data_IF_539248020303
#
_entry.id   IF_539248020303
#
_cell.length_a   1.000
_cell.length_b   1.000
_cell.length_c   1.000
_cell.angle_alpha   90.00
_cell.angle_beta   90.00
_cell.angle_gamma   90.00
#
_symmetry.space_group_name_H-M   'P 1'
#
loop_
_entity.id
_entity.type
_entity.pdbx_description
1 polymer ?
#
# COMPACT_ATOMS: atom_id res chain seq x y z
N UNK A 1 -1.19 -8.43 6.89
CA UNK A 1 -2.81 -8.44 7.01
C UNK A 1 -2.83 -9.24 8.28
N UNK A 2 -1.68 -8.51 9.23
CA UNK A 2 -1.79 -8.96 10.36
C UNK A 2 -1.58 -8.11 11.35
N UNK A 3 -3.08 -6.75 11.42
CA UNK A 3 -2.87 -5.49 11.42
C UNK A 3 -4.45 -5.29 12.15
N UNK A 4 -4.72 -6.24 12.57
CA UNK A 4 -6.53 -6.34 12.99
C UNK A 4 -6.51 -6.31 14.48
N UNK A 5 -5.52 -6.11 15.27
CA UNK A 5 -5.73 -6.22 17.06
C UNK A 5 -4.56 -4.92 17.23
N UNK A 6 -4.47 -3.72 16.39
CA UNK A 6 -3.98 -2.58 16.78
C UNK A 6 -5.09 -2.24 18.32
N UNK A 7 -6.11 -2.56 17.83
CA UNK A 7 -7.43 -1.94 19.51
C UNK A 7 -7.73 -2.83 19.79
N UNK A 8 -8.65 -3.57 19.71
CA UNK A 8 -10.04 -4.53 19.53
C UNK A 8 -9.97 -5.17 21.01
N UNK A 9 -9.20 -5.03 22.07
CA UNK A 9 -10.13 -5.11 23.12
C UNK A 9 -9.90 -4.09 24.15
N UNK A 10 -10.21 -3.07 24.51
CA UNK A 10 -9.92 -2.49 26.25
C UNK A 10 -9.98 -3.99 26.80
N UNK A 11 -8.72 -4.48 27.43
CA UNK A 11 -9.08 -5.04 28.79
C UNK A 11 -9.61 -4.30 29.74
N UNK A 12 -10.90 -4.93 29.73
CA UNK A 12 -11.98 -4.32 31.00
C UNK A 12 -12.63 -3.00 30.93
N UNK A 13 -14.00 -3.46 30.20
CA UNK A 13 -15.39 -2.64 30.37
C UNK A 13 -15.60 -1.26 30.25
N UNK A 14 -17.01 -1.25 30.60
CA UNK A 14 -17.48 0.49 29.95
C UNK A 14 -17.09 1.62 31.16
N UNK A 15 -16.67 2.46 30.35
CA UNK A 15 -16.66 3.97 31.05
C UNK A 15 -17.48 4.98 29.93
N UNK A 16 -18.89 5.14 30.20
CA UNK A 16 -19.28 6.56 29.50
C UNK A 16 -18.41 7.88 30.28
N UNK A 17 -18.31 8.74 29.36
CA UNK A 17 -17.90 10.16 29.98
C UNK A 17 -18.18 11.09 28.50
N UNK A 18 -19.52 11.82 28.56
CA UNK A 18 -19.82 13.06 28.31
C UNK A 18 -18.36 14.23 27.59
N UNK A 19 -18.50 14.47 26.33
CA UNK A 19 -18.26 15.93 26.35
C UNK A 19 -18.20 17.31 26.67
N UNK A 20 -17.30 18.03 27.42
CA UNK A 20 -16.92 19.07 27.26
C UNK A 20 -16.14 19.87 26.49
N UNK A 21 -16.45 20.97 26.01
CA UNK A 21 -15.81 22.12 25.20
C UNK A 21 -14.39 22.50 26.60
N UNK A 22 -13.50 23.75 26.35
CA UNK A 22 -13.14 24.61 26.98
C UNK A 22 -13.32 25.67 25.84
N UNK A 23 -13.45 26.78 26.33
CA UNK A 23 -14.02 28.09 26.38
C UNK A 23 -12.05 28.84 26.59
N UNK A 24 -11.88 29.34 25.71
CA UNK A 24 -11.46 31.07 26.38
C UNK A 24 -9.90 30.84 26.87
N UNK A 25 -9.20 31.87 25.83
CA UNK A 25 -8.49 32.86 26.09
C UNK A 25 -6.88 32.32 27.04
N UNK A 26 -5.63 32.39 26.87
CA UNK A 26 -4.99 33.90 27.27
C UNK A 26 -3.07 33.84 26.58
N UNK A 27 -3.00 35.26 26.40
CA UNK A 27 -1.95 35.68 25.59
C UNK A 27 -1.30 35.82 26.46
N UNK A 28 0.24 35.49 26.40
CA UNK A 28 1.41 36.33 26.89
C UNK A 28 2.32 35.71 25.86
N UNK A 29 2.82 36.21 25.02
CA UNK A 29 4.16 36.71 24.47
C UNK A 29 5.47 36.60 24.94
N UNK A 30 6.51 36.40 24.57
CA UNK A 30 7.81 36.83 24.70
C UNK A 30 9.16 36.14 23.94
N UNK A 31 9.76 36.83 23.00
CA UNK A 31 11.29 36.56 22.57
C UNK A 31 11.21 35.57 21.14
N UNK A 32 11.28 36.04 20.42
CA UNK A 32 12.07 35.96 19.17
C UNK A 32 13.33 35.36 19.25
N UNK A 33 13.79 34.18 19.32
CA UNK A 33 15.43 33.45 18.61
C UNK A 33 15.12 32.97 17.49
N UNK A 34 15.79 33.63 16.26
CA UNK A 34 16.20 33.33 15.01
C UNK A 34 17.53 32.22 14.98
N UNK A 35 16.68 31.15 15.02
CA UNK A 35 17.80 29.91 14.97
C UNK A 35 17.81 29.78 13.40
N UNK A 36 18.96 29.37 12.36
CA UNK A 36 18.58 28.98 11.10
C UNK A 36 18.75 27.26 11.33
N UNK A 37 17.40 27.48 10.61
CA UNK A 37 17.19 25.98 9.92
C UNK A 37 17.98 25.72 8.67
N UNK A 38 19.38 25.22 8.44
CA UNK A 38 19.92 24.60 7.54
C UNK A 38 18.39 23.90 7.10
N UNK A 39 18.55 23.84 6.13
CA UNK A 39 17.62 23.00 4.91
C UNK A 39 18.28 21.94 4.72
N UNK A 40 17.79 20.75 4.85
CA UNK A 40 17.88 19.50 4.18
C UNK A 40 17.77 19.37 2.45
N UNK A 41 17.90 20.57 1.76
CA UNK A 41 17.75 20.58 0.27
C UNK A 41 19.08 20.58 -0.04
N UNK A 42 20.61 20.13 0.91
CA UNK A 42 21.48 19.98 0.71
C UNK A 42 21.83 19.26 0.31
N UNK A 43 21.14 17.70 0.79
CA UNK A 43 21.93 16.76 0.31
C UNK A 43 21.69 15.64 -0.62
N UNK A 44 20.02 16.49 -1.41
CA UNK A 44 20.12 16.04 -2.59
C UNK A 44 20.74 16.28 -3.83
N UNK A 45 20.60 17.79 -3.40
CA UNK A 45 21.89 18.29 -4.51
C UNK A 45 23.34 18.21 -4.37
N UNK A 46 23.26 17.87 -3.23
CA UNK A 46 25.25 17.29 -3.05
C UNK A 46 24.98 15.63 -3.90
N UNK A 47 24.52 15.12 -4.09
CA UNK A 47 23.84 13.93 -4.68
C UNK A 47 23.82 13.78 -6.31
N UNK A 48 23.11 14.77 -6.24
CA UNK A 48 23.40 15.24 -7.58
C UNK A 48 24.93 15.61 -8.04
N UNK A 49 25.25 16.89 -7.41
CA UNK A 49 26.93 17.06 -7.60
C UNK A 49 27.92 16.23 -7.67
N UNK A 50 27.53 15.07 -6.68
CA UNK A 50 28.49 13.98 -6.69
C UNK A 50 28.39 12.82 -7.74
N UNK A 51 26.99 12.79 -8.28
CA UNK A 51 26.58 12.16 -9.89
C UNK A 51 27.11 13.02 -10.79
N UNK A 52 27.28 13.87 -10.52
CA UNK A 52 27.83 14.81 -12.14
C UNK A 52 29.89 14.86 -12.05
N UNK A 53 30.24 14.68 -10.78
CA UNK A 53 31.48 14.65 -10.95
C UNK A 53 31.79 13.30 -11.51
N UNK A 54 31.43 12.32 -10.66
CA UNK A 54 31.76 10.90 -11.04
C UNK A 54 31.77 10.27 -12.87
N UNK A 55 30.06 11.52 -13.46
CA UNK A 55 30.03 11.55 -14.68
C UNK A 55 31.37 11.91 -15.47
N UNK A 56 31.76 12.97 -14.89
CA UNK A 56 32.93 13.50 -15.36
C UNK A 56 33.95 12.89 -15.51
N UNK A 57 34.44 11.86 -14.60
CA UNK A 57 35.68 11.27 -14.02
C UNK A 57 35.60 10.06 -15.30
N UNK A 58 34.21 9.45 -15.55
CA UNK A 58 33.93 8.72 -16.74
C UNK A 58 34.43 8.98 -18.18
N UNK A 59 33.74 10.34 -18.35
CA UNK A 59 34.02 11.05 -19.41
C UNK A 59 35.83 11.05 -19.57
N UNK A 60 36.68 11.13 -18.82
CA UNK A 60 37.65 11.96 -18.84
C UNK A 60 38.36 10.68 -19.02
N UNK A 61 37.99 9.05 -18.30
CA UNK A 61 38.62 7.90 -18.52
C UNK A 61 38.60 7.52 -19.58
N UNK A 62 37.59 7.47 -20.82
CA UNK A 62 37.31 7.13 -21.94
C UNK A 62 37.88 7.82 -22.97
N UNK A 63 37.63 9.35 -23.05
CA UNK A 63 38.54 10.46 -23.62
C UNK A 63 40.28 9.70 -23.00
N UNK A 64 40.92 9.47 -22.32
CA UNK A 64 42.19 8.70 -22.58
C UNK A 64 42.37 7.35 -23.27
N UNK A 65 41.19 6.31 -23.00
CA UNK A 65 40.83 5.65 -23.43
C UNK A 65 41.11 5.81 -25.20
N UNK A 66 40.34 6.78 -25.32
CA UNK A 66 39.77 6.88 -27.02
C UNK A 66 41.39 7.53 -27.30
N UNK A 67 41.85 8.46 -26.93
CA UNK A 67 43.73 8.86 -27.38
C UNK A 67 44.24 7.84 -27.77
N UNK A 68 44.04 6.65 -27.04
CA UNK A 68 44.69 5.14 -27.46
C UNK A 68 44.89 4.74 -28.09
N UNK A 69 42.95 4.39 -29.03
CA UNK A 69 42.60 4.20 -29.81
C UNK A 69 42.77 5.12 -30.70
N UNK A 70 43.04 6.17 -30.91
CA UNK A 70 43.02 6.99 -31.79
C UNK A 70 44.85 6.83 -32.85
N UNK A 71 45.83 6.32 -31.68
CA UNK A 71 47.41 6.10 -32.32
C UNK A 71 47.11 5.07 -33.02
N UNK A 72 46.43 3.70 -32.80
CA UNK A 72 45.98 2.69 -33.32
C UNK A 72 45.22 2.77 -34.38
N UNK A 73 44.28 4.02 -34.41
CA UNK A 73 43.04 3.83 -35.73
C UNK A 73 43.17 3.55 -37.60
N UNK A 74 44.57 3.55 -37.66
CA UNK A 74 45.01 2.96 -38.95
C UNK A 74 45.52 1.47 -39.00
N UNK A 75 45.42 0.97 -38.16
CA UNK A 75 46.04 -0.30 -38.00
C UNK A 75 45.37 -1.66 -38.23
N UNK A 76 43.56 -1.37 -38.65
CA UNK A 76 42.68 -2.23 -38.55
C UNK A 76 41.26 -1.24 -38.67
N UNK A 77 40.65 -2.07 -39.75
CA UNK A 77 39.16 -1.40 -39.92
C UNK A 77 38.54 -1.82 -38.26
N UNK A 78 38.66 -2.42 -37.42
CA UNK A 78 37.89 -2.57 -36.58
C UNK A 78 38.41 -1.77 -35.16
N UNK A 79 39.72 -1.18 -35.15
CA UNK A 79 40.21 -0.40 -34.40
C UNK A 79 39.75 1.32 -34.95
N UNK A 80 39.47 1.48 -36.03
CA UNK A 80 38.61 2.18 -36.79
C UNK A 80 37.09 2.45 -36.25
N UNK A 81 36.93 1.09 -35.93
CA UNK A 81 34.82 1.36 -35.67
C UNK A 81 34.98 1.44 -34.35
N UNK A 82 36.05 1.04 -33.23
CA UNK A 82 36.22 1.00 -32.47
C UNK A 82 36.36 2.49 -31.76
N UNK A 83 37.36 3.48 -32.34
CA UNK A 83 37.61 4.53 -32.17
C UNK A 83 36.20 5.74 -32.42
N UNK A 84 35.44 5.19 -33.45
CA UNK A 84 34.46 6.14 -33.64
C UNK A 84 33.52 5.53 -32.77
N UNK A 85 33.30 3.98 -32.16
CA UNK A 85 31.96 4.29 -31.47
C UNK A 85 32.32 4.73 -29.83
N UNK A 86 33.70 4.98 -29.56
CA UNK A 86 33.95 5.41 -28.56
C UNK A 86 33.84 6.94 -28.62
N UNK A 87 34.23 7.64 -29.82
CA UNK A 87 33.65 9.15 -29.57
C UNK A 87 32.42 9.26 -29.47
N UNK A 88 31.48 8.61 -30.10
CA UNK A 88 30.32 8.37 -30.52
C UNK A 88 29.12 8.44 -28.79
N UNK A 89 30.27 7.53 -27.92
CA UNK A 89 30.38 7.59 -26.54
C UNK A 89 30.32 8.45 -26.01
N UNK A 90 31.28 9.73 -26.20
CA UNK A 90 31.63 10.66 -25.37
C UNK A 90 30.64 11.74 -25.65
N UNK A 91 30.09 11.87 -27.08
CA UNK A 91 29.71 12.78 -27.72
C UNK A 91 28.04 12.21 -26.66
N UNK A 92 27.23 11.10 -26.23
CA UNK A 92 26.40 11.60 -25.76
C UNK A 92 26.37 11.78 -24.09
N UNK A 93 27.40 11.07 -23.62
CA UNK A 93 27.97 11.72 -21.97
C UNK A 93 27.91 13.18 -22.03
N UNK A 94 28.54 13.29 -22.88
CA UNK A 94 28.54 15.18 -22.54
C UNK A 94 26.94 15.80 -22.79
N UNK A 95 26.07 15.67 -23.64
CA UNK A 95 25.26 16.03 -23.09
C UNK A 95 24.35 15.75 -22.41
N UNK A 96 24.17 14.22 -22.13
CA UNK A 96 23.97 14.41 -20.33
C UNK A 96 24.39 14.93 -19.47
N UNK A 97 25.87 15.17 -19.53
CA UNK A 97 26.35 16.12 -18.26
C UNK A 97 25.80 17.61 -18.21
N UNK A 98 25.95 18.15 -19.95
CA UNK A 98 25.15 19.16 -19.93
C UNK A 98 23.68 19.31 -19.70
N UNK A 99 22.92 18.31 -20.04
CA UNK A 99 21.66 18.45 -19.22
C UNK A 99 21.65 18.31 -17.87
N UNK A 100 22.41 17.74 -17.19
CA UNK A 100 22.26 17.28 -15.86
C UNK A 100 23.14 18.28 -14.87
N UNK A 101 24.07 19.57 -16.02
CA UNK A 101 23.97 20.86 -15.46
C UNK A 101 23.41 22.04 -15.35
N UNK A 102 22.22 21.69 -16.64
CA UNK A 102 21.40 22.42 -16.31
C UNK A 102 19.97 22.23 -15.23
N UNK A 103 20.00 21.35 -15.17
CA UNK A 103 19.22 20.99 -13.90
C UNK A 103 19.81 21.20 -12.19
N UNK A 104 21.18 21.22 -12.78
CA UNK A 104 21.73 21.75 -11.29
C UNK A 104 21.76 23.62 -11.31
N UNK A 105 21.83 24.12 -12.59
CA UNK A 105 21.67 25.91 -12.49
C UNK A 105 20.79 26.34 -12.62
N UNK A 106 19.39 25.36 -12.45
CA UNK A 106 17.96 26.34 -12.33
C UNK A 106 17.78 26.37 -10.95
N UNK A 107 18.17 27.58 -10.26
CA UNK A 107 17.78 28.27 -9.57
C UNK A 107 16.52 29.25 -9.90
N UNK A 108 15.20 28.65 -9.54
CA UNK A 108 14.12 29.22 -10.43
C UNK A 108 12.90 28.66 -10.40
N UNK A 109 12.66 28.08 -8.73
CA UNK A 109 11.21 27.47 -8.60
C UNK A 109 10.26 28.33 -7.42
N UNK A 110 10.48 30.12 -7.65
CA UNK A 110 10.01 30.67 -6.72
C UNK A 110 8.44 31.73 -7.08
N UNK A 111 8.07 31.07 -8.35
CA UNK A 111 7.42 31.83 -8.59
C UNK A 111 5.58 30.63 -9.49
N UNK A 112 5.52 29.82 -8.47
CA UNK A 112 4.01 29.26 -8.71
C UNK A 112 3.57 28.96 -7.79
N UNK A 113 3.81 29.62 -6.01
CA UNK A 113 3.02 29.33 -4.98
C UNK A 113 2.71 31.13 -4.83
N UNK A 114 1.65 31.40 -5.62
CA UNK A 114 0.79 32.69 -5.10
C UNK A 114 -0.96 32.61 -4.84
N UNK A 115 -1.14 31.45 -4.64
CA UNK A 115 -2.61 31.09 -4.43
C UNK A 115 -2.27 31.28 -3.05
N UNK A 116 -3.36 31.47 -2.25
CA UNK A 116 -3.47 31.56 -0.73
C UNK A 116 -4.43 30.52 -0.86
N UNK A 117 -3.65 29.21 -0.58
CA UNK A 117 -4.20 27.53 0.01
C UNK A 117 -3.98 27.68 1.83
N UNK A 118 -5.27 28.07 2.52
CA UNK A 118 -5.33 27.96 3.90
C UNK A 118 -4.74 26.53 4.19
N UNK A 119 -3.65 26.77 5.80
CA UNK A 119 -3.10 25.48 6.34
C UNK A 119 -4.00 24.60 6.63
N UNK A 120 -4.73 23.98 5.68
CA UNK A 120 -5.35 22.75 6.33
C UNK A 120 -5.59 21.71 5.28
N UNK A 121 -4.55 21.15 4.44
CA UNK A 121 -4.73 20.26 4.12
C UNK A 121 -3.40 18.93 3.95
N UNK A 122 -3.22 18.81 5.31
CA UNK A 122 -2.43 17.13 5.05
C UNK A 122 -3.47 16.28 4.45
N UNK A 123 -3.34 16.14 2.65
CA UNK A 123 -5.06 15.03 2.25
C UNK A 123 -3.32 13.66 2.32
N UNK A 124 -3.05 13.40 3.32
CA UNK A 124 -3.06 11.82 3.16
C UNK A 124 -3.65 10.73 2.91
N UNK A 125 -3.34 10.54 1.29
CA UNK A 125 -3.62 9.42 0.66
C UNK A 125 -3.34 8.09 0.79
N UNK A 126 -4.13 7.00 0.15
CA UNK A 126 -3.54 5.79 0.51
C UNK A 126 -1.99 4.95 1.31
N UNK A 127 -2.32 4.25 2.01
CA UNK A 127 -0.80 3.53 2.42
C UNK A 127 -0.40 2.35 1.31
N UNK A 128 -1.27 2.76 0.06
CA UNK A 128 -0.26 1.73 -0.74
C UNK A 128 0.80 2.13 -1.36
N UNK A 129 1.52 1.83 -1.55
CA UNK A 129 3.34 2.48 -2.14
C UNK A 129 3.13 3.12 -3.68
N UNK A 130 1.84 2.47 -4.45
CA UNK A 130 1.27 3.14 -5.63
C UNK A 130 0.69 4.38 -6.01
N UNK A 131 -0.34 4.51 -4.79
CA UNK A 131 -1.20 6.05 -4.60
C UNK A 131 -0.26 7.40 -5.07
N UNK A 132 -0.80 7.56 -6.18
CA UNK A 132 0.21 9.30 -6.41
C UNK A 132 -1.29 10.03 -5.32
N UNK A 133 -1.09 10.86 -5.09
CA UNK A 133 -1.67 12.28 -3.70
C UNK A 133 -2.05 13.05 -5.14
N UNK A 134 -1.69 13.28 -6.46
CA UNK A 134 -2.11 13.78 -7.23
C UNK A 134 -2.53 13.30 -8.43
N UNK A 135 -4.12 12.47 -8.42
CA UNK A 135 -4.76 13.20 -9.75
C UNK A 135 -6.12 12.00 -9.44
N UNK A 136 -7.38 12.39 -9.54
CA UNK A 136 -8.92 11.87 -9.05
C UNK A 136 -8.67 11.79 -10.77
N UNK A 137 -9.20 10.61 -11.17
CA UNK A 137 -10.67 10.12 -11.90
C UNK A 137 -10.91 8.90 -12.34
N UNK A 138 -11.73 8.37 -12.56
CA UNK A 138 -12.61 7.48 -13.01
C UNK A 138 -12.67 6.11 -12.32
N UNK A 139 -13.49 5.61 -12.09
CA UNK A 139 -14.06 4.30 -11.44
C UNK A 139 -13.90 3.02 -12.40
N UNK A 140 -13.51 2.24 -12.93
CA UNK A 140 -13.52 1.56 -13.30
C UNK A 140 -14.15 0.16 -12.60
N UNK A 141 -15.52 -0.58 -13.02
CA UNK A 141 -16.11 -1.63 -12.51
C UNK A 141 -15.43 -2.09 -11.72
N UNK A 142 -14.96 -3.11 -11.02
CA UNK A 142 -14.53 -4.29 -10.14
C UNK A 142 -15.78 -5.31 -10.87
N UNK A 143 -15.29 -5.77 -12.24
CA UNK A 143 -15.70 -7.17 -12.69
C UNK A 143 -15.37 -7.98 -12.21
N UNK A 144 -15.84 -8.84 -10.90
CA UNK A 144 -15.93 -10.12 -10.08
C UNK A 144 -16.53 -11.22 -11.21
N UNK A 145 -15.50 -12.09 -12.26
CA UNK A 145 -15.73 -12.90 -12.62
C UNK A 145 -16.50 -14.00 -11.36
N UNK A 146 -17.83 -14.00 -11.55
CA UNK A 146 -18.14 -14.95 -10.21
C UNK A 146 -18.67 -16.25 -10.99
N UNK A 147 -17.72 -16.73 -11.94
CA UNK A 147 -18.00 -18.06 -12.79
C UNK A 147 -17.98 -19.18 -11.68
N UNK A 148 -17.00 -18.71 -10.91
CA UNK A 148 -15.84 -20.22 -9.49
C UNK A 148 -16.35 -19.76 -8.38
N UNK A 149 -17.24 -19.31 -8.21
CA UNK A 149 -18.55 -19.03 -6.95
C UNK A 149 -19.17 -20.87 -6.62
N UNK A 150 -18.59 -21.95 -7.07
CA UNK A 150 -18.86 -23.05 -6.73
C UNK A 150 -18.48 -23.61 -5.49
N UNK A 151 -17.32 -23.11 -4.29
CA UNK A 151 -16.58 -23.58 -3.60
C UNK A 151 -17.58 -23.69 -1.81
N UNK A 152 -18.38 -22.46 -1.79
CA UNK A 152 -19.28 -22.48 -1.06
C UNK A 152 -20.74 -22.76 -0.77
N UNK A 153 -20.94 -24.10 -1.76
CA UNK A 153 -22.87 -24.27 -1.57
C UNK A 153 -23.12 -24.73 -0.43
N UNK A 154 -23.76 -23.65 0.03
CA UNK A 154 -24.76 -23.00 1.49
C UNK A 154 -26.49 -22.60 0.01
N UNK A 155 -26.67 -23.67 0.43
CA UNK A 155 -28.33 -22.71 -0.03
C UNK A 155 -28.20 -21.27 0.20
N UNK A 156 -28.87 -20.75 -1.04
CA UNK A 156 -28.91 -19.39 0.08
C UNK A 156 -30.08 -19.05 0.81
N UNK A 157 -29.66 -18.31 1.81
CA UNK A 157 -30.40 -18.36 3.17
C UNK A 157 -31.47 -17.63 2.51
N UNK A 158 -32.58 -18.00 2.53
CA UNK A 158 -33.91 -17.62 2.35
C UNK A 158 -34.60 -17.35 3.77
N UNK A 159 -33.86 -16.25 4.52
CA UNK A 159 -34.53 -15.47 5.38
C UNK A 159 -35.98 -14.21 4.84
N UNK A 160 -36.58 -14.32 5.38
CA UNK A 160 -37.63 -12.53 5.12
C UNK A 160 -36.67 -11.73 6.44
N UNK A 161 -36.71 -10.28 5.39
CA UNK A 161 -36.20 -8.82 6.11
C UNK A 161 -36.66 -8.79 7.10
N UNK A 162 -37.92 -9.21 7.70
CA UNK A 162 -38.21 -9.11 8.80
C UNK A 162 -37.66 -10.04 10.24
N UNK A 163 -36.74 -11.15 9.93
CA UNK A 163 -36.42 -11.78 10.65
C UNK A 163 -34.70 -11.14 10.96
N UNK A 164 -34.04 -9.89 9.83
CA UNK A 164 -32.85 -9.85 9.81
C UNK A 164 -32.87 -8.15 11.17
N UNK A 165 -33.09 -9.26 12.47
CA UNK A 165 -32.87 -8.18 13.79
C UNK A 165 -31.84 -7.72 13.90
N UNK A 166 -30.80 -7.90 13.75
CA UNK A 166 -29.14 -7.64 13.98
C UNK A 166 -29.29 -6.13 12.24
N UNK A 167 -29.72 -6.49 11.27
CA UNK A 167 -29.67 -5.27 10.55
C UNK A 167 -30.46 -4.35 10.76
N UNK A 168 -31.80 -4.59 11.12
CA UNK A 168 -32.22 -3.50 11.48
C UNK A 168 -31.69 -2.44 12.21
N UNK A 169 -30.90 -2.96 13.37
CA UNK A 169 -30.23 -2.33 14.77
C UNK A 169 -29.27 -1.54 13.41
N UNK A 170 -28.44 -2.18 12.55
CA UNK A 170 -27.14 -1.40 12.23
C UNK A 170 -27.63 -0.22 11.12
N UNK A 171 -29.28 -0.27 10.91
CA UNK A 171 -30.10 0.59 9.78
C UNK A 171 -30.86 2.24 10.45
N UNK A 172 -30.33 1.55 11.44
CA UNK A 172 -31.29 2.17 12.66
C UNK A 172 -29.85 3.55 12.87
N UNK A 173 -28.51 2.68 13.18
CA UNK A 173 -27.18 3.48 13.61
C UNK A 173 -26.78 4.05 12.22
N UNK A 174 -27.17 3.70 11.15
CA UNK A 174 -27.13 4.56 9.65
C UNK A 174 -27.94 5.69 9.91
N UNK A 175 -29.38 5.49 9.76
CA UNK A 175 -30.37 6.54 9.80
C UNK A 175 -29.84 7.78 11.39
N UNK A 176 -29.54 6.87 12.10
CA UNK A 176 -28.90 8.04 13.10
C UNK A 176 -27.35 8.98 12.77
N UNK A 177 -27.08 8.98 11.55
CA UNK A 177 -25.96 9.55 11.45
C UNK A 177 -24.28 8.95 12.02
N UNK A 178 -24.14 7.62 12.85
CA UNK A 178 -23.86 7.14 13.97
C UNK A 178 -23.03 6.32 13.15
N UNK A 179 -23.22 6.02 12.15
CA UNK A 179 -21.69 5.18 10.91
C UNK A 179 -21.30 6.24 9.93
N UNK A 180 -19.91 7.07 10.52
CA UNK A 180 -18.68 7.18 9.54
C UNK A 180 -18.07 5.82 8.81
N UNK A 181 -17.82 6.00 7.32
CA UNK A 181 -17.12 5.65 6.18
C UNK A 181 -16.20 6.70 5.67
N UNK A 182 -14.99 6.26 5.59
CA UNK A 182 -13.58 6.46 5.42
C UNK A 182 -14.06 7.12 3.51
N UNK A 183 -14.66 5.74 2.97
CA UNK A 183 -15.14 5.67 1.34
C UNK A 183 -16.42 5.15 1.24
N UNK A 184 -17.22 5.76 0.25
CA UNK A 184 -18.20 4.80 0.32
C UNK A 184 -17.58 3.86 -0.74
N UNK A 185 -18.07 2.89 -0.59
CA UNK A 185 -17.77 1.29 -1.02
C UNK A 185 -19.58 0.47 -1.65
N UNK A 186 -19.98 0.95 -1.77
CA UNK A 186 -21.35 0.13 -2.40
C UNK A 186 -21.57 0.02 -3.80
N UNK A 187 -21.21 -0.18 -4.33
CA UNK A 187 -20.94 -0.80 -5.88
C UNK A 187 -20.04 -2.05 -5.42
N UNK A 188 -18.76 -1.93 -4.78
CA UNK A 188 -17.83 -2.77 -4.74
C UNK A 188 -18.66 -4.20 -3.85
N UNK A 189 -19.26 -3.65 -2.70
CA UNK A 189 -20.17 -3.97 -1.78
C UNK A 189 -21.63 -4.88 -2.34
N UNK A 190 -21.49 -4.63 -3.34
CA UNK A 190 -22.84 -4.60 -4.11
C UNK A 190 -23.99 -4.57 -3.18
N UNK A 191 -24.27 -2.97 -2.59
CA UNK A 191 -25.15 -2.67 -1.47
C UNK A 191 -26.52 -1.99 -2.36
N UNK A 192 -27.73 -2.07 -1.92
CA UNK A 192 -28.97 -1.62 -2.27
C UNK A 192 -28.59 0.06 -2.71
N UNK A 193 -28.14 0.53 -1.49
CA UNK A 193 -27.87 2.05 -1.44
C UNK A 193 -26.54 2.70 -0.23
N UNK A 194 -26.49 3.69 0.05
CA UNK A 194 -25.42 4.18 1.05
C UNK A 194 -26.13 3.63 2.56
N UNK A 195 -26.87 3.69 2.32
CA UNK A 195 -27.78 3.85 4.21
C UNK A 195 -27.91 1.98 3.88
N UNK A 196 -28.27 1.12 3.35
CA UNK A 196 -27.48 -0.47 3.37
C UNK A 196 -26.05 -0.57 3.32
N UNK A 197 -24.83 -0.13 2.84
CA UNK A 197 -23.77 -0.12 3.02
C UNK A 197 -23.34 0.94 4.28
N UNK A 198 -23.61 1.20 4.79
CA UNK A 198 -23.43 1.94 6.06
C UNK A 198 -24.37 0.89 7.38
N UNK A 199 -25.47 0.20 7.49
CA UNK A 199 -26.10 -0.59 7.90
C UNK A 199 -25.27 -1.84 8.24
N UNK A 200 -24.85 -2.33 7.10
CA UNK A 200 -23.75 -3.24 7.15
C UNK A 200 -22.19 -3.46 7.38
N UNK A 201 -21.72 -2.13 7.68
CA UNK A 201 -20.54 -1.69 7.73
C UNK A 201 -20.29 -1.69 9.42
N UNK A 202 -21.79 -1.10 9.71
CA UNK A 202 -22.33 -1.23 11.22
C UNK A 202 -21.64 -2.11 11.83
N UNK A 203 -22.75 -3.78 11.33
CA UNK A 203 -22.84 -4.99 11.70
C UNK A 203 -21.55 -5.41 11.44
N UNK A 204 -20.73 -5.31 10.50
CA UNK A 204 -19.47 -6.06 10.23
C UNK A 204 -18.48 -5.81 11.46
N UNK A 205 -18.48 -4.32 11.81
CA UNK A 205 -17.04 -3.90 12.68
C UNK A 205 -17.78 -4.67 14.10
N UNK A 206 -18.92 -4.97 14.77
CA UNK A 206 -19.36 -5.39 15.50
C UNK A 206 -19.08 -7.28 15.59
N UNK A 207 -19.51 -7.40 14.22
CA UNK A 207 -18.79 -9.17 13.95
C UNK A 207 -17.23 -9.13 13.81
N UNK A 208 -16.81 -8.41 13.61
CA UNK A 208 -14.89 -8.76 13.47
C UNK A 208 -14.33 -8.33 14.97
N UNK A 209 -15.59 -7.25 15.72
CA UNK A 209 -14.97 -7.18 17.31
C UNK A 209 -15.04 -7.76 17.93
N UNK A 210 -16.35 -9.25 17.53
CA UNK A 210 -16.80 -10.34 18.45
C UNK A 210 -15.52 -11.47 18.02
N UNK A 211 -15.25 -11.78 16.76
CA UNK A 211 -14.13 -12.69 16.28
C UNK A 211 -12.90 -12.54 16.65
N UNK A 212 -12.44 -11.23 16.79
CA UNK A 212 -11.37 -10.62 17.07
C UNK A 212 -11.08 -10.78 18.82
N UNK A 213 -11.99 -10.98 19.16
CA UNK A 213 -11.88 -11.02 20.52
C UNK A 213 -11.35 -12.09 21.20
N UNK A 214 -11.09 -13.41 20.56
CA UNK A 214 -10.63 -14.68 20.72
C UNK A 214 -9.26 -14.61 19.87
N UNK A 215 -7.98 -14.82 21.18
CA UNK A 215 -6.59 -14.95 20.85
C UNK A 215 -6.28 -15.51 19.77
N UNK A 216 -6.56 -17.04 19.85
CA UNK A 216 -6.57 -17.59 18.96
C UNK A 216 -7.07 -17.48 17.49
N UNK A 217 -8.09 -17.07 17.20
CA UNK A 217 -8.65 -16.34 16.13
C UNK A 217 -7.11 -14.82 15.30
N UNK A 218 -6.94 -14.00 16.19
CA UNK A 218 -5.96 -13.14 15.88
C UNK A 218 -4.78 -13.95 15.52
N UNK A 219 -4.16 -15.00 16.62
CA UNK A 219 -2.78 -16.03 16.37
C UNK A 219 -3.08 -16.36 14.39
N UNK A 220 -3.97 -16.97 14.26
CA UNK A 220 -4.37 -17.59 13.20
C UNK A 220 -4.35 -16.68 12.09
N UNK A 221 -4.79 -15.32 12.24
CA UNK A 221 -4.71 -14.85 10.96
C UNK A 221 -3.58 -14.05 11.07
N UNK A 222 -2.43 -13.48 11.92
CA UNK A 222 -1.34 -13.25 12.01
C UNK A 222 -0.54 -14.60 11.31
N UNK A 223 -0.32 -15.60 11.44
CA UNK A 223 0.04 -16.81 11.18
C UNK A 223 0.10 -17.25 9.77
N UNK A 224 -1.45 -16.78 9.19
CA UNK A 224 -1.81 -16.54 8.01
C UNK A 224 -1.10 -15.76 7.38
N UNK A 225 -1.46 -14.86 7.26
CA UNK A 225 -0.91 -13.66 6.45
C UNK A 225 0.65 -13.75 6.63
N UNK A 226 1.09 -13.93 7.73
CA UNK A 226 3.09 -13.91 7.26
C UNK A 226 3.30 -15.19 6.67
N UNK A 227 2.83 -16.64 6.52
CA UNK A 227 3.07 -17.60 5.95
C UNK A 227 2.62 -17.06 4.35
N UNK A 228 1.44 -16.55 4.01
CA UNK A 228 0.80 -16.52 2.49
C UNK A 228 2.12 -15.42 1.43
N UNK A 229 2.52 -14.29 2.74
CA UNK A 229 3.52 -13.83 1.99
C UNK A 229 4.91 -13.92 1.60
N UNK A 230 5.47 -14.60 2.43
CA UNK A 230 6.45 -15.44 2.69
C UNK A 230 6.67 -16.38 1.48
N UNK A 231 5.37 -17.21 1.27
CA UNK A 231 5.01 -18.21 0.16
C UNK A 231 5.62 -17.50 -1.05
N UNK A 232 4.31 -16.53 -1.15
CA UNK A 232 4.38 -15.48 -2.26
C UNK A 232 5.93 -14.79 -2.85
N UNK A 233 6.78 -14.78 -1.81
CA UNK A 233 7.95 -14.67 -2.23
C UNK A 233 9.06 -15.33 -2.97
N UNK A 234 8.76 -16.56 -1.92
CA UNK A 234 9.61 -18.07 -2.74
C UNK A 234 9.17 -18.29 -4.30
N UNK A 235 7.96 -18.17 -4.15
CA UNK A 235 7.36 -18.60 -5.75
C UNK A 235 7.77 -17.28 -6.68
N UNK A 236 8.08 -16.36 -6.58
CA UNK A 236 9.15 -15.39 -6.51
C UNK A 236 10.75 -15.26 -7.12
N UNK A 237 11.07 -16.60 -6.39
CA UNK A 237 12.52 -16.56 -5.74
C UNK A 237 13.30 -16.02 -4.85
N UNK A 238 12.45 -15.14 -4.12
CA UNK A 238 13.31 -14.31 -3.62
C UNK A 238 13.09 -14.96 -2.03
N UNK A 239 14.21 -14.06 -0.95
CA UNK A 239 14.48 -14.84 0.44
C UNK A 239 13.38 -14.40 1.12
N UNK A 240 12.49 -14.89 2.08
CA UNK A 240 11.14 -13.79 2.79
C UNK A 240 12.09 -13.79 3.95
N UNK A 241 13.34 -13.81 4.45
CA UNK A 241 14.23 -13.59 5.90
C UNK A 241 13.90 -12.42 5.90
N UNK A 242 14.03 -11.21 4.77
CA UNK A 242 13.90 -9.50 5.00
C UNK A 242 12.04 -9.58 5.67
N UNK A 243 11.54 -9.79 4.85
CA UNK A 243 10.00 -9.46 5.16
C UNK A 243 10.21 -9.91 6.57
N UNK A 244 10.46 -11.48 7.22
CA UNK A 244 10.14 -11.83 8.51
C UNK A 244 10.03 -11.00 9.47
N UNK A 245 11.53 -10.16 9.19
CA UNK A 245 11.96 -9.08 10.43
C UNK A 245 11.51 -7.97 10.38
N UNK A 246 10.53 -7.59 8.98
CA UNK A 246 10.24 -6.22 9.27
C UNK A 246 8.56 -6.49 9.80
N UNK A 247 7.93 -7.99 9.24
CA UNK A 247 6.68 -8.30 9.82
C UNK A 247 7.28 -7.91 11.36
N UNK A 248 8.10 -9.21 12.14
CA UNK A 248 8.33 -9.35 13.56
C UNK A 248 8.10 -7.85 14.02
N UNK A 249 8.79 -6.98 13.60
CA UNK A 249 9.17 -5.42 13.80
C UNK A 249 7.70 -4.61 14.46
N UNK A 250 6.95 -4.85 13.26
CA UNK A 250 5.36 -4.46 12.99
C UNK A 250 4.48 -4.97 14.28
N UNK A 251 4.66 -6.34 13.92
CA UNK A 251 3.92 -7.33 15.28
C UNK A 251 4.50 -6.29 16.81
N UNK A 252 5.70 -6.61 16.69
CA UNK A 252 6.37 -6.12 18.34
C UNK A 252 5.36 -4.94 18.81
N UNK A 253 5.72 -4.00 18.24
CA UNK A 253 5.43 -2.41 17.84
C UNK A 253 3.74 -2.64 18.24
N UNK A 254 3.08 -2.96 17.63
CA UNK A 254 1.40 -3.29 18.10
C UNK A 254 1.12 -4.81 19.41
N UNK A 255 1.95 -5.05 19.64
CA UNK A 255 1.81 -5.44 20.81
C UNK A 255 2.05 -4.05 22.14
N UNK A 256 2.97 -3.58 21.89
CA UNK A 256 2.72 -2.65 23.23
C UNK A 256 1.85 -1.19 23.01
N UNK A 257 1.14 -1.49 23.92
CA UNK A 257 -0.43 -1.10 24.65
C UNK A 257 0.21 0.83 25.13
N UNK A 258 1.26 1.08 24.63
CA UNK A 258 2.07 2.56 24.43
C UNK A 258 1.86 3.11 23.41
N UNK A 259 1.91 2.36 22.26
CA UNK A 259 2.02 2.47 20.60
C UNK A 259 0.63 2.78 20.55
N UNK A 260 -0.40 2.59 21.09
CA UNK A 260 -1.77 2.26 20.59
C UNK A 260 -2.62 4.05 19.80
N UNK A 261 -2.65 4.84 21.09
CA UNK A 261 -2.57 6.03 20.58
C UNK A 261 -2.19 6.89 19.61
N UNK A 262 -0.95 6.82 19.15
CA UNK A 262 -0.04 7.25 17.97
C UNK A 262 -0.46 6.69 17.11
N UNK A 263 -1.09 5.24 16.85
CA UNK A 263 -1.73 4.51 15.57
C UNK A 263 -2.49 5.13 15.31
N UNK A 264 -3.97 4.72 16.77
CA UNK A 264 -5.08 5.73 16.73
C UNK A 264 -5.06 7.45 15.72
N UNK A 265 -3.66 8.01 16.20
CA UNK A 265 -3.64 9.11 15.74
C UNK A 265 -3.38 8.89 14.23
N UNK A 266 -2.45 8.77 13.73
CA UNK A 266 -2.16 8.35 12.36
C UNK A 266 -2.85 7.82 11.57
N UNK A 267 -4.04 6.74 12.03
CA UNK A 267 -4.81 6.43 11.06
C UNK A 267 -6.27 7.13 11.01
N UNK A 268 -6.30 8.21 11.89
CA UNK A 268 -7.37 9.34 12.02
C UNK A 268 -7.17 9.96 10.91
N UNK A 269 -6.04 10.43 10.68
CA UNK A 269 -5.17 11.59 10.07
C UNK A 269 -5.69 11.04 8.64
N UNK A 270 -5.42 9.86 8.26
CA UNK A 270 -5.31 9.06 6.61
C UNK A 270 -7.63 9.09 6.91
N UNK A 271 -8.50 9.29 7.54
CA UNK A 271 -9.68 9.35 7.86
C UNK A 271 -10.05 7.69 8.30
N UNK A 272 -9.60 7.02 8.20
CA UNK A 272 -10.08 5.70 9.20
C UNK A 272 -10.74 6.07 10.55
N UNK A 273 -12.17 5.31 10.31
CA UNK A 273 -13.15 6.22 11.15
C UNK A 273 -12.74 5.29 12.34
N UNK A 274 -12.58 3.94 12.51
CA UNK A 274 -12.47 2.77 13.53
C UNK A 274 -11.29 2.22 13.53
N UNK A 275 -10.87 1.54 14.63
CA UNK A 275 -9.57 0.43 14.24
C UNK A 275 -10.03 -0.79 14.67
N UNK A 276 -10.39 -1.47 13.28
CA UNK A 276 -11.18 -2.36 13.15
C UNK A 276 -10.92 -3.35 12.18
N UNK A 277 -10.66 -4.91 11.69
CA UNK A 277 -10.17 -5.46 10.51
C UNK A 277 -10.87 -4.83 9.74
N UNK A 278 -12.62 -4.33 9.68
CA UNK A 278 -13.00 -3.42 7.80
C UNK A 278 -12.23 -2.59 7.99
N UNK A 279 -12.05 -1.13 8.47
CA UNK A 279 -11.60 -0.09 8.51
C UNK A 279 -10.32 0.15 8.14
N UNK A 280 -9.49 -0.77 8.54
CA UNK A 280 -8.17 -0.43 8.48
C UNK A 280 -7.56 -1.74 7.83
N UNK A 281 -8.10 -3.24 7.94
CA UNK A 281 -7.42 -4.34 7.24
C UNK A 281 -8.14 -4.16 5.30
N UNK A 282 -9.25 -4.14 5.34
CA UNK A 282 -10.04 -4.51 4.43
C UNK A 282 -10.25 -3.36 3.43
N UNK A 283 -10.85 -2.48 4.21
CA UNK A 283 -11.17 -0.88 3.18
C UNK A 283 -9.71 -0.05 3.02
N UNK A 284 -8.82 0.10 3.97
CA UNK A 284 -7.90 1.27 4.13
C UNK A 284 -6.52 0.58 2.98
N UNK A 285 -6.29 -0.52 3.69
CA UNK A 285 -4.74 -1.55 3.04
C UNK A 285 -5.05 -2.05 1.85
N UNK A 286 -6.56 -3.26 2.03
CA UNK A 286 -6.56 -4.11 1.46
C UNK A 286 -7.54 -3.93 -0.04
N UNK A 287 -8.40 -3.04 -0.16
CA UNK A 287 -9.15 -2.34 -1.21
C UNK A 287 -8.77 -1.16 -2.28
N UNK A 288 -8.26 -0.68 -0.90
CA UNK A 288 -7.43 0.62 -1.85
C UNK A 288 -5.83 0.10 -2.17
N UNK A 289 -5.12 -0.67 -1.87
CA UNK A 289 -4.44 -1.29 -2.51
C UNK A 289 -4.73 -1.70 -3.95
N UNK A 290 -5.51 -2.59 -3.78
CA UNK A 290 -6.09 -3.29 -5.24
C UNK A 290 -6.36 -2.16 -6.25
N UNK A 291 -7.10 -1.22 -5.63
CA UNK A 291 -7.65 0.18 -5.92
C UNK A 291 -6.55 0.92 -7.38
N UNK A 292 -5.32 1.09 -6.83
CA UNK A 292 -4.03 1.44 -6.64
C UNK A 292 -3.16 0.70 -7.75
N UNK A 293 -3.12 -0.78 -7.46
CA UNK A 293 -3.10 -1.83 -8.69
C UNK A 293 -3.47 -1.90 -9.60
N UNK A 294 -4.86 -1.64 -10.09
CA UNK A 294 -5.28 -1.62 -10.96
C UNK A 294 -5.53 0.41 -11.87
N UNK A 295 -4.72 1.20 -11.18
CA UNK A 295 -4.19 2.38 -11.18
C UNK A 295 -2.70 2.74 -11.23
N UNK A 296 -1.98 1.70 -11.92
CA UNK A 296 -0.48 2.26 -11.39
C UNK A 296 0.15 3.21 -12.37
N UNK A 297 1.41 3.64 -11.39
CA UNK A 297 2.06 4.98 -12.05
C UNK A 297 2.36 4.50 -13.33
N UNK A 298 2.51 5.35 -14.24
CA UNK A 298 2.99 5.69 -15.08
C UNK A 298 4.40 5.25 -15.76
N UNK A 299 5.87 4.97 -14.41
CA UNK A 299 6.67 5.04 -14.80
C UNK A 299 6.82 2.99 -13.91
N UNK A 300 5.84 2.86 -13.67
CA UNK A 300 5.61 1.18 -12.87
C UNK A 300 4.90 0.80 -14.51
N UNK A 301 3.98 0.87 -15.11
CA UNK A 301 3.74 0.42 -16.54
C UNK A 301 4.79 0.48 -17.48
N UNK A 302 5.73 1.74 -17.75
CA UNK A 302 6.94 1.35 -18.50
C UNK A 302 8.01 0.42 -18.37
N UNK A 303 8.19 -0.04 -16.69
CA UNK A 303 8.87 -0.85 -16.29
C UNK A 303 8.28 -2.50 -16.77
N UNK A 304 7.14 -2.87 -16.35
CA UNK A 304 5.87 -3.79 -16.43
C UNK A 304 6.13 -4.96 -17.24
N UNK A 305 5.35 -3.43 -18.87
CA UNK A 305 5.32 -3.29 -19.61
C UNK A 305 6.09 -3.40 -21.05
N UNK A 306 7.40 -3.38 -20.41
CA UNK A 306 8.34 -3.74 -21.74
C UNK A 306 8.93 -5.19 -21.78
N UNK A 307 8.83 -5.05 -23.54
CA UNK A 307 9.19 -6.21 -23.44
C UNK A 307 10.25 -6.61 -23.95
N UNK A 308 11.58 -5.68 -23.67
CA UNK A 308 12.58 -5.60 -23.96
C UNK A 308 13.62 -5.93 -22.90
N UNK A 309 13.20 -5.21 -21.75
CA UNK A 309 14.00 -5.86 -20.16
C UNK A 309 13.80 -7.26 -20.17
N UNK A 310 14.73 -7.87 -19.86
CA UNK A 310 14.77 -9.50 -19.01
C UNK A 310 14.15 -9.45 -17.42
N UNK A 311 13.32 -10.40 -17.20
CA UNK A 311 12.91 -10.69 -15.90
C UNK A 311 13.71 -9.69 -14.74
N UNK A 312 14.75 -9.99 -14.59
CA UNK A 312 15.91 -9.55 -13.75
C UNK A 312 15.99 -7.87 -13.68
N UNK A 313 15.69 -7.26 -14.65
CA UNK A 313 16.18 -5.82 -14.65
C UNK A 313 14.97 -5.35 -14.53
N UNK A 314 13.52 -5.87 -15.08
CA UNK A 314 12.43 -5.41 -14.54
C UNK A 314 12.32 -5.72 -12.99
N UNK A 315 12.66 -6.59 -12.36
CA UNK A 315 12.89 -6.60 -10.75
C UNK A 315 13.51 -5.79 -10.30
N UNK A 316 14.76 -5.61 -10.84
CA UNK A 316 15.89 -4.38 -10.36
C UNK A 316 15.01 -2.98 -10.28
N UNK A 317 15.27 -3.03 -11.67
CA UNK A 317 13.87 -1.11 -11.67
C UNK A 317 12.95 -0.83 -11.12
N UNK A 318 12.11 -1.76 -10.80
CA UNK A 318 10.72 -1.68 -9.83
C UNK A 318 11.00 -1.38 -8.76
N UNK A 319 11.83 -2.34 -8.10
CA UNK A 319 12.21 -2.57 -6.45
C UNK A 319 12.91 -1.22 -6.32
N UNK A 320 14.11 -0.45 -7.46
CA UNK A 320 14.18 0.64 -7.08
C UNK A 320 13.67 1.58 -7.11
N UNK A 321 12.50 1.90 -8.07
CA UNK A 321 11.56 3.38 -8.47
C UNK A 321 10.45 2.88 -7.11
N UNK A 322 9.92 1.70 -6.37
CA UNK A 322 9.31 1.63 -5.21
C UNK A 322 10.25 2.08 -3.68
N UNK A 323 10.88 1.75 -4.09
CA UNK A 323 12.08 1.85 -3.21
C UNK A 323 12.55 3.86 -2.96
N UNK A 324 12.61 4.12 -4.05
CA UNK A 324 11.95 5.28 -4.15
C UNK A 324 10.96 6.31 -3.71
N UNK A 325 10.26 5.92 -4.07
CA UNK A 325 8.65 6.29 -3.75
C UNK A 325 8.29 6.22 -2.35
N UNK A 326 8.87 4.83 -1.84
CA UNK A 326 8.69 4.59 -0.34
C UNK A 326 9.88 5.99 0.85
N UNK A 327 10.56 5.91 0.17
CA UNK A 327 11.42 7.02 0.57
C UNK A 327 10.84 8.52 0.81
N UNK A 328 10.13 8.82 -0.44
CA UNK A 328 9.22 10.23 -0.48
C UNK A 328 8.27 10.15 0.29
N UNK A 329 7.58 9.33 0.35
CA UNK A 329 6.59 8.90 1.47
C UNK A 329 7.01 8.88 2.69
N UNK A 330 7.93 8.56 2.93
CA UNK A 330 8.87 8.18 4.59
C UNK A 330 9.55 9.40 4.95
N UNK A 331 9.57 10.44 3.75
CA UNK A 331 10.39 12.25 4.10
C UNK A 331 9.33 12.87 5.07
N UNK A 332 7.74 12.83 4.41
CA UNK A 332 6.68 13.27 4.80
C UNK A 332 6.26 12.85 6.00
N UNK A 333 6.56 11.52 6.54
CA UNK A 333 5.64 11.09 7.71
C UNK A 333 6.53 12.08 8.79
N UNK A 334 5.01 12.28 9.80
CA UNK A 334 5.34 13.19 10.95
C UNK A 334 6.10 12.27 12.00
N UNK A 335 5.76 11.05 12.38
CA UNK A 335 5.91 10.01 13.11
C UNK A 335 7.50 9.24 11.97
N UNK A 336 8.24 9.39 12.44
CA UNK A 336 9.39 8.37 12.31
C UNK A 336 9.55 6.91 11.89
N UNK A 337 8.75 6.89 13.80
CA UNK A 337 8.79 5.12 14.05
C UNK A 337 7.08 4.71 14.62
N UNK A 338 6.35 5.31 13.85
CA UNK A 338 5.08 4.77 14.07
C UNK A 338 4.80 4.13 13.07
N UNK A 339 2.94 3.44 12.94
CA UNK A 339 2.79 2.62 12.38
C UNK A 339 2.95 2.59 11.03
N UNK A 340 2.62 3.87 10.26
CA UNK A 340 2.71 3.90 8.74
C UNK A 340 4.09 3.58 8.65
N UNK A 341 5.08 4.16 9.27
CA UNK A 341 7.00 3.57 9.26
C UNK A 341 6.73 1.64 8.83
N UNK A 342 6.57 1.44 9.97
CA UNK A 342 6.53 0.12 10.11
C UNK A 342 6.23 -0.64 9.03
N UNK A 343 4.77 0.24 8.19
CA UNK A 343 3.92 -0.13 7.03
C UNK A 343 4.46 -0.65 6.07
N UNK A 344 5.66 0.77 5.59
CA UNK A 344 6.57 1.05 4.67
C UNK A 344 7.82 -0.10 4.81
N UNK A 345 8.27 -0.16 5.94
CA UNK A 345 9.42 -1.51 6.38
C UNK A 345 8.74 -2.86 5.31
N UNK A 346 7.61 -2.86 5.63
CA UNK A 346 7.18 -4.31 5.01
C UNK A 346 6.62 -3.86 3.59
N UNK A 347 6.27 -3.24 2.86
CA UNK A 347 5.80 -2.70 1.68
C UNK A 347 7.13 -2.64 0.73
N UNK A 348 8.45 -1.76 1.31
CA UNK A 348 9.22 -2.16 0.81
C UNK A 348 10.23 -3.79 0.51
N UNK A 349 9.72 -5.03 1.36
CA UNK A 349 10.06 -6.09 0.59
C UNK A 349 9.06 -6.56 -0.07
N UNK A 350 7.90 -6.51 -0.05
CA UNK A 350 6.74 -7.18 -0.57
C UNK A 350 6.09 -6.24 -1.47
N UNK A 351 5.99 -5.21 -2.08
CA UNK A 351 5.17 -4.84 -2.83
C UNK A 351 6.09 -4.62 -4.43
N UNK A 352 7.19 -4.93 -4.40
CA UNK A 352 8.07 -5.47 -5.60
C UNK A 352 7.50 -6.24 -6.30
N UNK A 353 7.61 -7.66 -5.48
CA UNK A 353 6.91 -8.97 -6.05
C UNK A 353 5.45 -9.27 -6.28
N UNK A 354 4.65 -8.19 -5.67
CA UNK A 354 3.10 -7.84 -5.61
C UNK A 354 2.63 -7.59 -6.99
N UNK A 355 3.46 -6.31 -6.97
CA UNK A 355 3.19 -5.56 -8.25
C UNK A 355 3.90 -6.37 -9.52
N UNK A 356 4.73 -7.14 -9.76
CA UNK A 356 5.32 -7.45 -10.37
C UNK A 356 4.40 -9.38 -10.83
N UNK A 357 3.97 -9.78 -9.63
CA UNK A 357 2.64 -10.82 -9.66
C UNK A 357 1.45 -10.03 -10.81
N UNK A 358 0.99 -8.86 -10.37
CA UNK A 358 0.06 -8.50 -10.98
C UNK A 358 -0.28 -7.73 -12.28
N UNK A 359 1.07 -7.13 -12.30
CA UNK A 359 1.65 -6.37 -13.89
C UNK A 359 2.56 -6.84 -14.46
N UNK A 360 3.40 -7.99 -14.21
CA UNK A 360 4.80 -8.55 -14.74
C UNK A 360 4.26 -9.81 -15.77
N UNK A 361 4.96 -9.92 -16.58
CA UNK A 361 5.19 -11.07 -17.66
C UNK A 361 5.41 -12.20 -17.21
N UNK A 362 5.55 -12.91 -16.12
CA UNK A 362 5.38 -13.71 -15.13
C UNK A 362 3.62 -13.99 -14.89
N UNK A 363 3.27 -15.33 -15.67
CA UNK A 363 2.27 -15.78 -16.13
C UNK A 363 1.42 -16.49 -14.54
N UNK A 364 2.90 -17.53 -14.16
CA UNK A 364 2.42 -18.29 -12.92
C UNK A 364 1.81 -17.26 -11.76
N UNK A 365 3.22 -16.21 -11.36
CA UNK A 365 2.78 -15.48 -10.39
C UNK A 365 1.73 -14.29 -10.96
N UNK A 366 1.54 -14.32 -12.15
CA UNK A 366 0.04 -13.38 -12.35
C UNK A 366 -1.80 -14.54 -11.56
N UNK A 367 -1.48 -15.68 -12.20
CA UNK A 367 -2.34 -16.39 -11.78
C UNK A 367 -2.40 -16.34 -10.17
N UNK A 368 -1.36 -17.17 -9.86
CA UNK A 368 -0.99 -16.64 -7.76
C UNK A 368 -2.09 -15.73 -7.51
N UNK A 369 -1.78 -14.30 -7.59
CA UNK A 369 -1.80 -13.02 -7.23
C UNK A 369 -3.33 -12.84 -7.72
N UNK A 370 -3.43 -13.08 -9.05
CA UNK A 370 -5.51 -13.00 -9.37
C UNK A 370 -6.21 -13.67 -9.04
N UNK A 371 -5.87 -15.08 -7.93
CA UNK A 371 -6.41 -16.22 -7.35
C UNK A 371 -6.78 -15.85 -5.78
N UNK A 372 -5.11 -14.70 -5.35
CA UNK A 372 -5.54 -14.38 -4.01
C UNK A 372 -6.78 -12.93 -3.72
N UNK A 373 -6.45 -11.98 -4.94
CA UNK A 373 -7.11 -11.14 -5.08
C UNK A 373 -8.68 -11.56 -4.97
N UNK A 374 -9.35 -12.55 -6.07
CA UNK A 374 -10.42 -13.00 -5.97
C UNK A 374 -10.98 -13.50 -4.83
N UNK A 375 -9.98 -14.03 -4.19
CA UNK A 375 -10.86 -15.02 -2.85
C UNK A 375 -11.16 -13.73 -1.90
N UNK A 376 -10.19 -12.76 -2.14
CA UNK A 376 -10.22 -12.07 -1.28
C UNK A 376 -11.70 -10.65 -1.60
N UNK A 377 -11.54 -10.71 -2.45
CA UNK A 377 -12.57 -9.44 -3.20
C UNK A 377 -13.84 -10.66 -2.72
N UNK A 378 -14.23 -11.54 -3.21
CA UNK A 378 -15.58 -12.38 -3.19
C UNK A 378 -15.46 -12.70 -1.39
N UNK A 379 -14.28 -12.96 -0.68
CA UNK A 379 -15.39 -12.51 0.84
C UNK A 379 -15.81 -11.84 1.13
N UNK A 380 -15.06 -10.47 0.58
CA UNK A 380 -15.69 -8.94 0.73
C UNK A 380 -17.27 -8.70 0.29
N UNK A 381 -17.50 -9.42 -0.90
CA UNK A 381 -18.96 -9.21 -1.31
C UNK A 381 -19.74 -10.43 -0.49
N UNK A 382 -19.34 -11.77 -0.56
CA UNK A 382 -19.87 -12.82 0.09
C UNK A 382 -20.76 -12.54 1.58
N UNK A 383 -20.01 -11.47 2.71
CA UNK A 383 -20.18 -11.20 4.02
C UNK A 383 -20.78 -9.81 4.14
N UNK A 384 -21.35 -9.40 2.89
CA UNK A 384 -22.19 -8.02 2.93
C UNK A 384 -23.31 -8.32 2.19
N UNK A 385 -23.56 -9.79 1.26
CA UNK A 385 -24.85 -10.89 0.84
C UNK A 385 -25.50 -11.11 2.30
N UNK A 386 -26.76 -10.76 2.30
CA UNK A 386 -27.62 -11.65 3.66
C UNK A 386 -28.16 -12.71 3.10
N UNK A 387 -28.20 -13.16 1.67
CA UNK A 387 -27.84 -14.27 1.38
C UNK A 387 -26.91 -15.71 1.80
N UNK A 388 -26.06 -15.02 1.91
CA UNK A 388 -24.73 -15.50 2.61
C UNK A 388 -24.41 -15.48 3.83
N UNK A 389 -25.03 -14.78 4.21
CA UNK A 389 -24.19 -14.08 5.90
C UNK A 389 -25.17 -14.00 6.67
N UNK A 390 -26.05 -14.46 7.74
CA UNK A 390 -27.10 -14.35 8.87
C UNK A 390 -27.22 -13.00 9.50
N UNK A 391 -27.61 -12.15 8.73
CA UNK A 391 -27.87 -10.79 9.90
C UNK A 391 -28.66 -10.99 11.01
N UNK A 392 -29.05 -12.01 11.23
CA UNK A 392 -30.31 -12.15 12.90
C UNK A 392 -29.36 -11.61 13.97
N UNK A 393 -28.45 -12.07 14.15
CA UNK A 393 -27.98 -11.74 15.53
C UNK A 393 -26.05 -11.57 15.33
N UNK A 394 -26.02 -10.88 16.62
CA UNK A 394 -24.37 -10.68 16.22
C UNK A 394 -23.56 -11.81 16.06
N UNK A 395 -23.68 -13.41 16.97
CA UNK A 395 -23.20 -14.16 16.94
C UNK A 395 -23.01 -15.27 15.54
N UNK A 396 -24.87 -14.69 15.15
CA UNK A 396 -24.86 -16.51 13.81
C UNK A 396 -23.82 -15.05 12.83
N UNK A 397 -23.96 -13.83 13.04
CA UNK A 397 -23.41 -13.14 11.38
C UNK A 397 -21.47 -13.03 11.59
N UNK A 398 -21.07 -13.04 13.26
CA UNK A 398 -19.57 -13.44 13.14
C UNK A 398 -19.39 -14.70 13.20
N UNK A 399 -20.14 -16.06 13.13
CA UNK A 399 -19.96 -17.49 13.01
C UNK A 399 -19.68 -17.55 11.51
N UNK A 400 -20.59 -16.90 10.54
CA UNK A 400 -20.79 -17.11 9.27
C UNK A 400 -19.78 -16.21 8.35
N UNK A 401 -19.14 -14.85 9.15
CA UNK A 401 -18.21 -14.16 8.30
C UNK A 401 -17.27 -14.53 9.11
N UNK A 402 -16.85 -15.68 10.21
CA UNK A 402 -15.57 -16.12 10.47
C UNK A 402 -14.94 -17.81 9.47
N UNK A 403 -16.32 -18.40 9.34
CA UNK A 403 -16.39 -19.68 8.17
C UNK A 403 -15.86 -18.90 6.69
N UNK A 404 -16.49 -18.04 6.23
CA UNK A 404 -16.39 -17.61 5.33
C UNK A 404 -14.78 -17.31 4.95
N UNK A 405 -14.24 -16.12 6.10
CA UNK A 405 -13.03 -16.09 5.96
C UNK A 405 -12.02 -16.94 6.00
N UNK A 406 -12.17 -18.26 6.82
CA UNK A 406 -11.18 -19.42 6.93
C UNK A 406 -11.12 -20.05 5.47
N UNK A 407 -12.39 -20.54 4.79
CA UNK A 407 -12.78 -21.09 4.02
C UNK A 407 -11.49 -20.64 2.72
N UNK A 408 -12.06 -19.68 2.52
CA UNK A 408 -10.95 -18.11 1.60
C UNK A 408 -9.49 -18.58 1.81
N UNK A 409 -9.33 -18.23 3.24
CA UNK A 409 -7.73 -18.19 3.27
C UNK A 409 -7.41 -20.21 3.01
N UNK A 410 -8.05 -20.97 3.94
CA UNK A 410 -7.49 -22.19 3.28
C UNK A 410 -7.78 -22.51 1.66
N UNK A 411 -8.29 -22.10 0.88
CA UNK A 411 -7.97 -21.83 -0.68
C UNK A 411 -6.85 -21.07 -1.21
N UNK A 412 -6.60 -19.71 -0.44
CA UNK A 412 -6.02 -19.10 -1.34
C UNK A 412 -4.32 -20.16 -0.70
N UNK A 413 -4.21 -20.61 0.46
CA UNK A 413 -2.70 -21.02 0.81
C UNK A 413 -3.00 -22.39 0.16
N UNK A 414 -4.04 -23.52 0.02
CA UNK A 414 -3.88 -24.81 -0.41
C UNK A 414 -3.17 -24.06 -2.50
N UNK A 415 -3.65 -23.24 -2.49
CA UNK A 415 -3.13 -23.37 -4.35
C UNK A 415 -2.22 -22.73 -4.60
N UNK A 416 -1.48 -21.48 -3.18
CA UNK A 416 -0.04 -21.66 -2.98
C UNK A 416 0.70 -22.26 -2.84
N UNK A 417 0.52 -23.64 -1.74
CA UNK A 417 1.49 -25.01 -1.29
C UNK A 417 0.93 -25.90 -2.23
N UNK A 418 0.27 -26.23 -3.10
CA UNK A 418 0.04 -27.39 -4.51
C UNK A 418 0.71 -26.81 -5.80
N UNK A 419 0.83 -25.73 -5.50
CA UNK A 419 1.95 -25.35 -6.88
C UNK A 419 3.19 -25.31 -7.02
N UNK A 420 3.86 -26.15 -7.61
CA UNK A 420 5.20 -26.37 -7.54
C UNK A 420 6.22 -25.28 -7.59
N UNK A 421 6.95 -24.93 -6.56
CA UNK A 421 7.99 -23.80 -6.86
C UNK A 421 8.78 -24.21 -8.03
N UNK A 422 8.74 -22.77 -8.88
CA UNK A 422 9.76 -23.22 -10.19
C UNK A 422 11.03 -23.15 -10.05
N UNK A 423 11.76 -24.41 -10.75
CA UNK A 423 12.58 -25.08 -10.81
C UNK A 423 14.14 -23.58 -11.00
#
# INVERSE_FOLDING_TARGET
MNWIAVTLRYAGGPRLRFTRTPSGSDKFGVSRKISFRTTNYSSSMNELLFSIETLQDVIRSIEKTLSAFELVRNNSEKDKGKAELLSSVIDRLKVVETDLNRVSAEEGFDKLSSVPLDVSSVRSGALSVLSDDTFMSALDEFQTNLDDADVLMREPINLEKDALAFYREGMSAALAGSVVTRKCRLDFCQCEDELDFRAKVWCLRKGFSNILSNEHNRLWLTQSARKFFADLLRHAKKDPVPFFKAYDEMTNFLNDSNNLELVETELKQRKVAELGFWDVVLDFILIDSFEDLARPPSAVLAVTRNMFLSQSMKESTLSTLIWSMLQAKRARLPIRNGFISHFYDISEVVSPTITLGFLGTDEHMRELCDYFKEQMCSFIVDVFNINRVRYTSLTDLAEDTWLILQARVEMIQTRINTELLPS
#
